data_IF_873294913863
#
_entry.id   IF_873294913863
#
_cell.length_a   1.000
_cell.length_b   1.000
_cell.length_c   1.000
_cell.angle_alpha   90.00
_cell.angle_beta   90.00
_cell.angle_gamma   90.00
#
_symmetry.space_group_name_H-M   'P 1'
#
loop_
_entity.id
_entity.type
_entity.pdbx_description
1 polymer ?
#
# COMPACT_ATOMS: atom_id res chain seq x y z
N UNK A 1 -36.56 35.00 -29.17
CA UNK A 1 -36.11 33.60 -28.79
C UNK A 1 -34.68 33.91 -28.22
N UNK A 2 -34.21 33.50 -27.21
CA UNK A 2 -32.68 33.95 -26.70
C UNK A 2 -32.15 32.51 -27.05
N UNK A 3 -30.93 32.22 -27.72
CA UNK A 3 -30.10 30.78 -28.07
C UNK A 3 -29.61 31.07 -26.76
N UNK A 4 -29.45 30.02 -26.06
CA UNK A 4 -29.07 29.62 -24.50
C UNK A 4 -27.45 29.39 -25.16
N UNK A 5 -26.63 29.90 -25.49
CA UNK A 5 -25.16 29.35 -26.10
C UNK A 5 -24.88 28.57 -24.53
N UNK A 6 -24.68 27.15 -24.94
CA UNK A 6 -24.00 26.07 -24.19
C UNK A 6 -22.81 26.37 -24.52
N UNK A 7 -22.26 26.61 -22.95
CA UNK A 7 -20.65 26.57 -23.11
C UNK A 7 -20.24 24.94 -22.91
N UNK A 8 -19.56 24.59 -23.75
CA UNK A 8 -19.20 23.04 -23.62
C UNK A 8 -17.83 23.48 -22.70
N UNK A 9 -17.69 23.35 -21.56
CA UNK A 9 -16.58 23.07 -20.61
C UNK A 9 -16.13 21.84 -21.26
N UNK A 10 -15.00 21.90 -22.38
CA UNK A 10 -14.62 20.57 -22.64
C UNK A 10 -13.51 20.49 -21.48
N UNK A 11 -13.22 19.55 -20.54
CA UNK A 11 -12.11 19.06 -19.53
C UNK A 11 -10.74 19.24 -21.13
N UNK A 12 -9.65 20.00 -20.05
CA UNK A 12 -8.84 19.41 -21.18
C UNK A 12 -8.08 17.70 -20.78
N UNK A 13 -7.98 17.44 -22.16
CA UNK A 13 -7.05 15.72 -21.98
C UNK A 13 -5.99 15.99 -20.83
N UNK A 14 -5.66 14.81 -20.78
CA UNK A 14 -4.80 14.16 -19.52
C UNK A 14 -3.61 13.95 -20.53
N UNK A 15 -2.49 14.78 -20.85
CA UNK A 15 -1.39 14.39 -21.12
C UNK A 15 -0.61 12.90 -21.51
N UNK A 16 -0.89 11.63 -20.36
CA UNK A 16 -0.90 10.50 -20.69
C UNK A 16 -1.87 9.69 -21.49
N UNK A 17 -2.60 9.43 -20.97
CA UNK A 17 -3.79 8.68 -21.16
C UNK A 17 -4.79 9.70 -22.00
N UNK A 18 -5.36 10.75 -22.44
CA UNK A 18 -6.33 11.06 -23.08
C UNK A 18 -7.09 11.60 -22.81
N UNK A 19 -8.01 10.86 -21.60
CA UNK A 19 -8.93 11.24 -20.83
C UNK A 19 -9.21 12.66 -20.40
N UNK A 20 -10.73 12.95 -19.69
CA UNK A 20 -10.51 14.24 -19.22
C UNK A 20 -9.70 14.17 -17.93
N UNK A 21 -8.94 14.83 -17.90
CA UNK A 21 -7.83 15.72 -16.86
C UNK A 21 -8.45 16.20 -15.97
N UNK A 22 -8.15 16.06 -14.07
CA UNK A 22 -9.16 16.77 -13.44
C UNK A 22 -8.03 17.23 -12.50
N UNK A 23 -6.50 17.09 -12.68
CA UNK A 23 -5.60 17.63 -11.29
C UNK A 23 -4.44 17.78 -12.56
N UNK A 24 -3.63 19.06 -12.38
CA UNK A 24 -2.34 19.44 -13.14
C UNK A 24 -2.29 18.78 -14.60
N UNK A 25 -3.18 18.90 -15.56
CA UNK A 25 -3.05 17.66 -16.56
C UNK A 25 -3.05 16.64 -16.58
N UNK A 26 -3.66 15.92 -15.48
CA UNK A 26 -3.83 14.62 -15.61
C UNK A 26 -5.38 14.22 -15.20
N UNK A 27 -5.46 12.57 -15.50
CA UNK A 27 -6.31 12.41 -14.89
C UNK A 27 -6.68 11.44 -14.21
N UNK A 28 -6.90 11.17 -12.67
CA UNK A 28 -7.35 10.20 -11.27
C UNK A 28 -5.61 9.58 -11.45
N UNK A 29 -6.18 8.38 -12.33
CA UNK A 29 -5.35 6.90 -12.56
C UNK A 29 -4.30 7.69 -12.80
N UNK A 30 -3.90 8.25 -13.38
CA UNK A 30 -2.43 8.73 -14.23
C UNK A 30 -1.68 9.89 -13.17
N UNK A 31 -2.61 10.48 -12.15
CA UNK A 31 -2.04 11.27 -11.41
C UNK A 31 -1.94 10.36 -10.04
N UNK A 32 -2.31 8.99 -9.58
CA UNK A 32 -1.72 8.47 -8.83
C UNK A 32 -1.01 7.55 -9.10
N UNK A 33 -0.38 6.94 -9.95
CA UNK A 33 0.40 6.08 -10.64
C UNK A 33 1.66 7.39 -10.09
N UNK A 34 1.96 8.57 -10.76
CA UNK A 34 3.05 9.20 -10.66
C UNK A 34 3.17 9.93 -8.99
N UNK A 35 1.93 9.39 -8.43
CA UNK A 35 2.21 10.17 -7.34
C UNK A 35 1.40 9.17 -6.22
N UNK A 36 2.02 7.87 -5.94
CA UNK A 36 1.88 6.99 -5.41
C UNK A 36 2.11 7.23 -3.58
N UNK A 37 1.02 6.83 -2.73
CA UNK A 37 1.17 7.28 -1.37
C UNK A 37 2.27 6.30 -0.35
N UNK A 38 2.32 4.96 -0.97
CA UNK A 38 3.05 3.69 -0.54
C UNK A 38 3.76 3.26 -1.69
N UNK A 39 4.94 2.30 -1.53
CA UNK A 39 5.46 1.80 -2.14
C UNK A 39 5.76 0.38 -1.16
N UNK A 40 5.88 -1.03 -1.75
CA UNK A 40 6.01 -2.32 -0.98
C UNK A 40 6.60 -2.93 -1.87
N UNK A 41 8.06 -3.37 -1.49
CA UNK A 41 8.73 -4.71 -2.55
C UNK A 41 7.51 -6.14 -2.44
N UNK A 42 7.20 -6.51 -3.44
CA UNK A 42 6.36 -7.64 -4.03
C UNK A 42 7.14 -8.81 -4.63
N UNK A 43 7.07 -10.04 -4.55
CA UNK A 43 6.71 -10.80 -2.73
C UNK A 43 7.93 -10.59 -2.28
N UNK A 44 7.69 -10.91 -0.70
CA UNK A 44 8.26 -10.54 0.56
C UNK A 44 8.51 -11.74 0.94
N UNK A 45 9.90 -12.22 0.89
CA UNK A 45 10.40 -13.27 1.61
C UNK A 45 10.78 -13.39 3.51
N UNK A 46 9.62 -14.02 4.33
CA UNK A 46 10.05 -13.92 5.53
C UNK A 46 10.60 -15.02 5.78
N UNK A 47 11.47 -14.78 6.85
CA UNK A 47 12.24 -15.93 7.12
C UNK A 47 12.41 -16.19 8.35
N UNK A 48 11.44 -16.57 9.49
CA UNK A 48 11.27 -17.47 10.45
C UNK A 48 12.28 -17.78 11.09
N UNK A 49 12.39 -18.44 12.83
CA UNK A 49 13.10 -19.63 13.23
C UNK A 49 11.94 -20.19 13.73
N UNK A 50 11.47 -21.27 13.54
CA UNK A 50 10.67 -22.57 14.00
C UNK A 50 10.86 -22.91 15.74
N UNK A 51 11.99 -22.57 16.10
CA UNK A 51 12.18 -23.07 17.57
C UNK A 51 12.02 -21.57 18.26
N UNK A 52 12.30 -20.51 18.00
CA UNK A 52 12.22 -19.16 18.85
C UNK A 52 11.54 -18.14 17.98
N UNK A 53 10.75 -18.45 16.92
CA UNK A 53 10.04 -17.38 16.45
C UNK A 53 10.28 -15.93 16.06
N UNK A 54 11.66 -16.03 16.12
CA UNK A 54 12.23 -14.82 15.57
C UNK A 54 12.60 -14.70 13.85
N UNK A 55 12.48 -13.39 13.54
CA UNK A 55 12.65 -13.07 11.94
C UNK A 55 13.62 -12.39 11.47
N UNK A 56 13.96 -12.47 10.45
CA UNK A 56 15.49 -12.28 9.98
C UNK A 56 14.91 -11.03 9.44
N UNK A 57 15.81 -10.04 9.90
CA UNK A 57 15.64 -8.25 9.20
C UNK A 57 17.08 -7.78 8.89
N UNK A 58 17.52 -6.49 8.40
CA UNK A 58 18.45 -6.14 8.55
C UNK A 58 18.92 -5.92 9.46
N UNK A 59 20.76 -6.53 9.85
CA UNK A 59 21.63 -5.96 10.99
C UNK A 59 21.40 -7.20 11.94
N UNK A 60 20.18 -8.42 11.69
CA UNK A 60 20.37 -9.57 12.64
C UNK A 60 19.02 -10.23 12.80
N UNK A 61 19.16 -11.08 13.64
CA UNK A 61 17.23 -11.28 14.28
C UNK A 61 17.09 -10.91 15.24
N UNK A 62 15.72 -10.68 14.81
CA UNK A 62 14.38 -9.73 16.02
C UNK A 62 14.03 -10.77 16.46
N UNK A 63 13.95 -11.47 18.18
CA UNK A 63 13.31 -12.03 18.07
C UNK A 63 11.57 -11.47 19.15
N UNK A 64 10.80 -12.10 18.68
CA UNK A 64 9.26 -11.86 19.26
C UNK A 64 9.44 -12.65 20.64
N UNK A 65 8.84 -11.57 21.48
CA UNK A 65 8.67 -11.78 23.16
C UNK A 65 6.86 -12.78 22.45
N UNK A 66 7.26 -13.62 22.95
CA UNK A 66 5.83 -15.16 22.80
C UNK A 66 5.23 -14.73 23.48
N UNK A 67 5.26 -14.99 25.05
CA UNK A 67 4.11 -14.56 25.80
C UNK A 67 3.51 -15.95 25.91
N UNK A 68 2.27 -15.48 26.01
CA UNK A 68 0.97 -16.44 25.80
C UNK A 68 0.49 -16.56 23.97
N UNK A 69 1.03 -15.96 23.52
CA UNK A 69 0.64 -16.13 22.04
C UNK A 69 0.48 -17.21 21.64
N UNK A 70 -0.39 -17.66 20.61
CA UNK A 70 -0.98 -18.96 19.72
C UNK A 70 0.02 -18.93 18.57
N UNK A 71 0.20 -19.67 17.72
CA UNK A 71 0.85 -19.99 16.76
C UNK A 71 0.41 -18.77 15.41
N UNK A 72 -0.70 -18.65 15.17
CA UNK A 72 -1.19 -17.24 14.72
C UNK A 72 -0.68 -16.39 14.61
N UNK A 73 -0.99 -15.77 16.10
CA UNK A 73 -0.70 -14.26 16.81
C UNK A 73 1.11 -13.99 16.41
N UNK A 74 1.90 -15.50 16.35
CA UNK A 74 2.97 -14.75 15.87
C UNK A 74 3.28 -15.34 14.63
N UNK A 75 2.66 -15.29 13.76
CA UNK A 75 2.66 -15.27 12.85
C UNK A 75 2.35 -14.15 12.06
N UNK A 76 1.23 -13.57 12.62
CA UNK A 76 0.64 -11.92 12.28
C UNK A 76 1.72 -11.04 12.79
N UNK A 77 2.33 -11.19 13.91
CA UNK A 77 3.60 -10.42 14.69
C UNK A 77 5.08 -10.69 13.61
N UNK A 78 5.26 -11.56 13.34
CA UNK A 78 6.26 -12.12 11.87
C UNK A 78 6.25 -11.12 10.84
N UNK A 79 5.03 -11.04 10.06
CA UNK A 79 4.31 -10.39 8.90
C UNK A 79 4.83 -8.59 9.53
N UNK A 80 4.18 -8.75 10.55
CA UNK A 80 3.92 -6.74 10.65
C UNK A 80 5.19 -6.61 10.96
N UNK A 81 6.74 -7.16 11.38
CA UNK A 81 7.49 -6.97 11.54
C UNK A 81 8.64 -6.76 10.21
N UNK A 82 8.10 -7.53 8.94
CA UNK A 82 8.47 -7.47 7.55
C UNK A 82 7.92 -6.21 6.62
N UNK A 83 6.39 -6.11 6.98
CA UNK A 83 6.01 -5.08 6.41
C UNK A 83 6.54 -4.25 6.63
N UNK A 84 6.97 -3.32 8.15
CA UNK A 84 7.14 -2.10 8.50
C UNK A 84 8.79 -1.97 7.57
N UNK A 85 9.33 -2.94 7.57
CA UNK A 85 10.69 -2.71 6.95
C UNK A 85 11.11 -2.65 5.33
N UNK A 86 9.62 -3.01 4.73
CA UNK A 86 9.68 -3.17 3.57
C UNK A 86 8.32 -2.23 2.95
N UNK A 87 7.92 -1.63 3.48
CA UNK A 87 6.75 -0.17 2.94
C UNK A 87 7.40 0.76 3.09
N UNK A 88 7.32 1.90 2.53
CA UNK A 88 8.36 2.52 2.01
C UNK A 88 6.91 4.37 2.20
N UNK A 89 6.62 5.13 2.84
CA UNK A 89 6.16 6.16 2.54
C UNK A 89 6.23 7.20 2.57
N UNK A 90 5.15 7.99 0.95
CA UNK A 90 5.84 8.88 0.17
C UNK A 90 5.20 10.18 1.17
N UNK A 91 3.86 9.85 1.42
CA UNK A 91 3.61 11.26 2.21
C UNK A 91 3.17 11.03 3.92
N UNK A 92 2.82 12.07 4.40
CA UNK A 92 2.83 12.27 6.05
C UNK A 92 1.07 12.31 6.16
N UNK A 93 0.51 11.46 6.92
CA UNK A 93 -1.02 11.53 7.64
C UNK A 93 -1.56 10.34 6.91
N UNK A 94 -0.79 9.42 5.70
CA UNK A 94 -0.99 7.94 5.09
C UNK A 94 -1.48 6.88 6.40
N UNK A 95 -3.17 6.60 6.40
CA UNK A 95 -3.59 5.63 7.20
C UNK A 95 -2.94 4.15 5.93
N UNK A 96 -2.73 3.57 6.56
CA UNK A 96 -2.48 1.81 6.22
C UNK A 96 -3.48 0.99 6.95
N UNK A 97 -4.42 -0.01 5.74
CA UNK A 97 -5.34 -1.02 5.99
C UNK A 97 -4.37 -2.13 5.24
N UNK A 98 -4.32 -3.16 5.90
CA UNK A 98 -3.87 -4.47 5.57
C UNK A 98 -4.87 -5.75 5.75
N UNK A 99 -5.41 -5.99 4.98
CA UNK A 99 -6.24 -7.27 4.63
C UNK A 99 -6.04 -8.88 4.54
N UNK A 100 -5.93 -10.26 5.17
CA UNK A 100 -5.30 -10.87 5.10
C UNK A 100 -6.57 -11.38 3.37
N UNK A 101 -6.28 -12.23 2.32
CA UNK A 101 -7.43 -12.22 1.11
C UNK A 101 -7.38 -13.83 1.44
N UNK A 102 -5.82 -14.13 1.43
CA UNK A 102 -5.90 -15.73 1.65
C UNK A 102 -4.49 -16.28 2.30
N UNK A 103 -5.08 -17.26 3.30
CA UNK A 103 -3.80 -18.24 3.91
C UNK A 103 -4.10 -19.43 3.04
N UNK A 104 -2.20 -19.96 2.62
CA UNK A 104 -2.06 -21.19 2.58
C UNK A 104 -0.95 -21.45 2.81
N UNK A 105 -0.92 -22.89 3.42
CA UNK A 105 0.66 -23.49 4.40
C UNK A 105 1.50 -22.83 4.22
N UNK A 106 2.39 -22.24 3.43
CA UNK A 106 3.36 -21.33 2.69
C UNK A 106 2.96 -20.03 2.38
N UNK A 107 1.87 -19.37 2.14
CA UNK A 107 1.58 -18.50 1.23
C UNK A 107 0.59 -17.81 1.68
N UNK A 108 0.84 -16.51 1.89
CA UNK A 108 -0.17 -15.44 2.65
C UNK A 108 -0.11 -14.37 1.93
N UNK A 109 -1.35 -14.01 0.96
CA UNK A 109 -1.94 -13.06 0.25
C UNK A 109 -2.72 -11.72 1.42
N UNK A 110 -2.03 -10.99 1.01
CA UNK A 110 -2.28 -9.53 1.81
C UNK A 110 -2.72 -8.52 1.13
N UNK A 111 -3.87 -8.13 1.10
CA UNK A 111 -4.09 -6.76 -0.19
C UNK A 111 -3.74 -5.14 1.54
N UNK A 112 -3.14 -4.69 0.86
CA UNK A 112 -2.54 -3.26 1.46
C UNK A 112 -2.92 -1.67 1.14
N UNK A 113 -3.69 -1.45 1.55
CA UNK A 113 -4.27 0.07 1.03
C UNK A 113 -3.82 1.04 1.96
N UNK A 114 -3.43 1.88 0.97
CA UNK A 114 -3.13 3.23 1.49
C UNK A 114 -3.91 4.21 1.57
N UNK A 115 -4.50 4.85 2.37
CA UNK A 115 -5.40 5.75 2.23
C UNK A 115 -5.11 7.43 2.72
N UNK A 116 -5.24 8.57 2.33
CA UNK A 116 -4.64 9.61 2.41
C UNK A 116 -4.42 10.65 1.24
N UNK A 117 -3.68 12.00 1.80
CA UNK A 117 -3.77 13.46 0.73
C UNK A 117 -2.11 13.18 0.27
N UNK A 118 -2.25 13.10 -0.96
CA UNK A 118 -1.06 13.08 -1.55
C UNK A 118 -0.78 14.87 -1.97
N UNK A 119 -1.49 15.74 -2.17
CA UNK A 119 -1.37 17.03 -2.09
C UNK A 119 -2.70 18.27 -1.18
N UNK A 120 -1.90 19.07 -0.68
CA UNK A 120 -3.26 19.96 -0.07
C UNK A 120 -4.54 20.13 -0.68
#
# INVERSE_FOLDING_TARGET
MRRKMMLIELAAPCYLCGRDAVVDGLCNNCYDEQHPLMEVSTPLTLYACKKCSSVKVPGGWQKIFIGQMNSEEVAEKQIEIILDQEIKLFTKGVSLVIEEEKKLDRVTHLIMTASGKSHE
#
